data_IF_631967859472
#
_entry.id   IF_631967859472
#
_cell.length_a   1.000
_cell.length_b   1.000
_cell.length_c   1.000
_cell.angle_alpha   90.00
_cell.angle_beta   90.00
_cell.angle_gamma   90.00
#
_symmetry.space_group_name_H-M   'P 1'
#
loop_
_entity.id
_entity.type
_entity.pdbx_description
1 polymer ?
#
# COMPACT_ATOMS: atom_id res chain seq x y z
N UNK A 1 -8.19 5.88 10.92
CA UNK A 1 -7.83 6.67 9.39
C UNK A 1 -9.39 6.15 9.10
N UNK A 2 -9.73 6.50 7.99
CA UNK A 2 -11.24 5.80 7.79
C UNK A 2 -11.07 4.87 6.49
N UNK A 3 -11.51 3.74 6.85
CA UNK A 3 -11.15 2.21 5.83
C UNK A 3 -11.09 2.95 4.54
N UNK A 4 -10.23 3.53 3.72
CA UNK A 4 -10.40 3.48 2.33
C UNK A 4 -10.57 2.27 1.79
N UNK A 5 -12.03 1.61 1.01
CA UNK A 5 -11.82 0.64 0.42
C UNK A 5 -11.48 0.87 -1.28
N UNK A 6 -10.01 0.35 -1.87
CA UNK A 6 -10.45 0.89 -3.18
C UNK A 6 -11.02 0.92 -4.29
N UNK A 7 -12.09 0.28 -3.73
CA UNK A 7 -13.50 0.99 -4.48
C UNK A 7 -14.60 1.53 -3.82
N UNK A 8 -15.22 2.32 -4.02
CA UNK A 8 -16.69 2.66 -3.14
C UNK A 8 -17.71 1.89 -3.25
N UNK A 9 -17.55 0.33 -2.71
CA UNK A 9 -18.88 -0.57 -3.07
C UNK A 9 -20.28 -0.07 -2.69
N UNK A 10 -20.26 1.02 -1.85
CA UNK A 10 -21.64 1.67 -1.35
C UNK A 10 -22.01 2.78 -2.47
N UNK A 11 -21.27 3.48 -2.95
CA UNK A 11 -21.49 4.44 -4.17
C UNK A 11 -21.93 3.39 -5.59
N UNK A 12 -20.97 2.26 -5.38
CA UNK A 12 -22.00 1.60 -6.58
C UNK A 12 -23.28 0.86 -6.54
N UNK A 13 -23.11 0.38 -5.11
CA UNK A 13 -24.40 -0.24 -4.91
C UNK A 13 -25.72 0.42 -4.62
N UNK A 14 -25.67 1.78 -4.20
CA UNK A 14 -26.43 2.89 -4.71
C UNK A 14 -26.86 2.91 -6.21
N UNK A 15 -25.63 3.31 -6.90
CA UNK A 15 -25.73 3.74 -8.45
C UNK A 15 -26.77 1.70 -9.15
N UNK A 16 -26.42 1.25 -9.14
CA UNK A 16 -27.01 -0.54 -9.10
C UNK A 16 -28.40 -0.63 -8.60
N UNK A 17 -28.80 0.28 -7.42
CA UNK A 17 -30.08 -0.04 -6.81
C UNK A 17 -31.01 0.94 -7.77
N UNK A 18 -31.03 2.47 -7.85
CA UNK A 18 -31.42 3.76 -8.84
C UNK A 18 -31.79 3.15 -10.18
N UNK A 19 -30.91 1.95 -10.81
CA UNK A 19 -31.22 1.05 -11.98
C UNK A 19 -32.58 0.05 -12.11
N UNK A 20 -32.60 -0.20 -10.94
CA UNK A 20 -33.61 -1.46 -10.61
C UNK A 20 -33.44 -2.81 -10.82
N UNK A 21 -31.99 -2.96 -10.82
CA UNK A 21 -31.36 -3.90 -11.52
C UNK A 21 -31.27 -5.58 -10.10
N UNK A 22 -31.74 -5.27 -8.98
CA UNK A 22 -32.52 -5.46 -7.78
C UNK A 22 -32.64 -6.80 -7.67
N UNK A 23 -33.91 -7.03 -9.05
CA UNK A 23 -34.78 -7.50 -9.23
C UNK A 23 -34.87 -8.26 -9.96
N UNK A 24 -33.86 -8.79 -10.79
CA UNK A 24 -33.50 -9.45 -12.27
C UNK A 24 -34.73 -10.36 -13.08
N UNK A 25 -35.25 -11.22 -11.99
CA UNK A 25 -36.53 -12.29 -12.05
C UNK A 25 -37.42 -11.84 -12.99
N UNK A 26 -37.96 -10.33 -12.34
CA UNK A 26 -39.25 -10.04 -12.98
C UNK A 26 -39.51 -9.26 -13.92
N UNK A 27 -38.72 -9.31 -14.84
CA UNK A 27 -38.58 -8.25 -15.73
C UNK A 27 -37.78 -8.76 -17.22
N UNK A 28 -38.81 -9.64 -18.07
CA UNK A 28 -38.00 -10.26 -19.18
C UNK A 28 -37.57 -9.11 -20.06
N UNK A 29 -36.62 -8.73 -20.21
CA UNK A 29 -35.53 -8.59 -21.55
C UNK A 29 -34.13 -7.71 -20.73
N UNK A 30 -33.09 -8.89 -21.52
CA UNK A 30 -32.20 -8.75 -21.03
C UNK A 30 -30.99 -8.28 -21.78
N UNK A 31 -31.46 -6.58 -22.72
CA UNK A 31 -30.21 -6.37 -22.74
C UNK A 31 -30.05 -4.87 -22.39
N UNK A 32 -30.69 -3.65 -21.58
CA UNK A 32 -30.72 -2.83 -21.12
C UNK A 32 -30.00 -2.83 -19.79
N UNK A 33 -29.48 -3.93 -19.04
CA UNK A 33 -28.92 -4.63 -17.99
C UNK A 33 -27.06 -4.80 -18.06
N UNK A 34 -27.34 -5.39 -19.47
CA UNK A 34 -25.69 -5.49 -19.81
C UNK A 34 -25.18 -4.25 -20.28
N UNK A 35 -25.71 -3.54 -20.82
CA UNK A 35 -25.23 -1.93 -20.94
C UNK A 35 -25.12 -1.03 -20.01
N UNK A 36 -26.01 -0.84 -18.74
CA UNK A 36 -25.88 -0.53 -17.24
C UNK A 36 -24.84 -1.03 -16.51
N UNK A 37 -24.94 -2.52 -16.64
CA UNK A 37 -23.56 -2.82 -15.72
C UNK A 37 -21.80 -2.56 -16.63
N UNK A 38 -22.12 -2.39 -17.94
CA UNK A 38 -20.70 -2.11 -18.64
C UNK A 38 -20.47 -0.66 -18.24
N UNK A 39 -21.48 0.70 -18.51
CA UNK A 39 -21.02 1.56 -18.08
C UNK A 39 -20.65 1.90 -16.56
N UNK A 40 -21.35 1.33 -15.75
CA UNK A 40 -20.79 1.18 -14.49
C UNK A 40 -19.33 0.72 -14.16
N UNK A 41 -19.00 -0.19 -14.65
CA UNK A 41 -17.13 -0.59 -14.73
C UNK A 41 -16.67 0.46 -15.55
N UNK A 42 -17.13 1.10 -16.46
CA UNK A 42 -16.11 2.35 -16.75
C UNK A 42 -16.14 3.13 -16.02
N UNK A 43 -17.11 3.93 -15.47
CA UNK A 43 -17.10 4.68 -14.81
C UNK A 43 -16.79 4.77 -13.07
N UNK A 44 -16.55 3.39 -13.03
CA UNK A 44 -15.95 3.35 -11.26
C UNK A 44 -14.39 3.50 -11.40
N UNK A 45 -14.38 4.75 -9.93
CA UNK A 45 -13.15 5.13 -10.08
C UNK A 45 -12.38 4.04 -9.72
N UNK A 46 -11.29 4.01 -10.90
CA UNK A 46 -9.96 3.69 -11.01
C UNK A 46 -8.90 4.12 -9.88
N UNK A 47 -8.92 3.77 -8.79
CA UNK A 47 -7.76 4.04 -8.01
C UNK A 47 -6.38 3.48 -8.07
N UNK A 48 -5.27 3.93 -8.86
CA UNK A 48 -4.24 3.12 -9.42
C UNK A 48 -3.50 2.97 -7.45
N UNK A 49 -3.27 1.20 -7.44
CA UNK A 49 -2.76 1.46 -6.12
C UNK A 49 -1.70 2.32 -5.86
N UNK A 50 -0.33 2.58 -6.43
CA UNK A 50 0.43 3.25 -5.58
C UNK A 50 0.07 4.26 -5.22
N UNK A 51 -0.87 5.22 -5.81
CA UNK A 51 -1.17 6.56 -5.55
C UNK A 51 -2.27 6.35 -4.45
N UNK A 52 -2.21 5.03 -3.44
CA UNK A 52 -2.79 4.97 -1.67
C UNK A 52 -1.82 4.41 -1.04
N UNK A 53 0.04 4.40 -1.17
CA UNK A 53 0.63 4.02 -0.80
C UNK A 53 1.32 5.50 -0.20
N UNK A 54 1.49 5.63 1.48
CA UNK A 54 1.90 6.16 1.77
C UNK A 54 3.66 6.48 1.49
N UNK A 55 3.96 7.72 1.79
CA UNK A 55 5.52 8.28 1.90
C UNK A 55 6.09 8.11 2.82
N UNK A 56 7.65 7.79 3.73
CA UNK A 56 7.98 8.38 4.22
C UNK A 56 9.52 8.20 3.94
N UNK A 57 10.52 8.28 5.31
CA UNK A 57 11.57 8.53 4.88
C UNK A 57 12.80 7.52 5.74
N UNK A 58 14.02 6.91 5.27
CA UNK A 58 14.70 6.45 6.28
C UNK A 58 15.53 7.36 6.93
N UNK A 59 15.68 7.51 8.64
CA UNK A 59 15.96 7.92 9.61
C UNK A 59 17.50 7.39 9.94
N UNK A 60 18.41 7.73 9.91
CA UNK A 60 19.44 7.47 11.09
C UNK A 60 19.50 8.46 12.37
N UNK A 61 18.82 7.21 13.53
CA UNK A 61 18.72 8.01 14.60
C UNK A 61 20.46 7.48 15.79
N UNK A 62 20.84 8.66 16.09
CA UNK A 62 22.13 8.37 16.20
C UNK A 62 22.31 7.62 17.68
N UNK A 63 21.29 7.68 18.23
CA UNK A 63 21.15 6.75 19.36
C UNK A 63 20.71 5.73 19.71
N UNK A 64 20.44 5.10 18.61
CA UNK A 64 19.86 3.69 18.18
C UNK A 64 21.26 2.66 17.17
N UNK A 65 21.39 1.38 17.70
CA UNK A 65 22.25 0.61 17.11
C UNK A 65 21.98 -0.63 17.24
N UNK A 66 22.30 -1.37 16.06
CA UNK A 66 22.40 -3.13 16.07
C UNK A 66 23.68 -3.68 16.68
N UNK A 67 23.46 -4.52 17.73
CA UNK A 67 24.45 -5.34 18.25
C UNK A 67 24.69 -7.16 17.09
N UNK A 68 25.36 -6.79 16.43
CA UNK A 68 25.96 -7.86 15.28
C UNK A 68 26.65 -8.54 16.01
N UNK A 69 26.23 -10.05 16.14
CA UNK A 69 27.17 -11.20 16.31
C UNK A 69 28.45 -12.01 15.13
N UNK A 70 29.31 -11.44 15.12
CA UNK A 70 30.66 -12.14 14.17
C UNK A 70 30.50 -13.46 14.82
N UNK A 71 31.26 -14.10 16.35
CA UNK A 71 31.40 -15.14 16.65
C UNK A 71 30.31 -15.43 18.05
N UNK A 72 31.51 -16.21 18.38
CA UNK A 72 30.96 -16.70 20.19
C UNK A 72 31.42 -15.65 20.92
N UNK A 73 31.71 -14.98 20.94
CA UNK A 73 32.77 -14.22 22.14
C UNK A 73 32.90 -12.47 20.85
N UNK A 74 32.68 -13.16 19.87
CA UNK A 74 32.83 -11.35 19.27
C UNK A 74 31.46 -10.65 18.25
N UNK A 75 31.54 -9.09 18.60
CA UNK A 75 30.51 -8.53 18.37
C UNK A 75 30.97 -7.06 18.40
N UNK A 76 30.31 -6.37 17.10
CA UNK A 76 30.18 -5.53 16.96
C UNK A 76 28.89 -4.69 17.02
N UNK A 77 29.08 -3.30 17.09
CA UNK A 77 27.69 -2.50 16.64
C UNK A 77 27.48 -1.60 15.65
N UNK A 78 26.50 -1.61 14.87
CA UNK A 78 25.98 -1.03 13.91
C UNK A 78 24.64 -0.08 14.12
N UNK A 79 25.01 1.03 13.50
CA UNK A 79 23.93 2.48 13.38
C UNK A 79 22.82 1.42 12.85
N UNK A 80 21.42 1.94 13.23
CA UNK A 80 19.94 1.25 12.98
C UNK A 80 19.97 2.82 12.03
N UNK A 81 19.28 1.52 10.97
CA UNK A 81 18.09 2.97 9.96
C UNK A 81 16.90 2.40 10.04
N UNK A 82 16.41 3.34 10.34
CA UNK A 82 14.44 3.28 10.84
C UNK A 82 13.53 4.47 10.02
N UNK A 83 12.34 2.95 9.21
CA UNK A 83 11.35 3.62 8.61
C UNK A 83 10.70 5.29 9.31
N UNK A 84 10.86 6.18 9.01
CA UNK A 84 9.99 7.41 10.00
C UNK A 84 8.55 7.06 10.06
N UNK A 85 7.79 6.09 9.25
CA UNK A 85 6.47 5.78 9.49
C UNK A 85 6.13 4.65 10.26
N UNK A 86 6.89 3.68 10.43
CA UNK A 86 6.50 2.22 11.24
C UNK A 86 7.10 2.13 12.40
N UNK A 87 8.40 2.44 12.38
CA UNK A 87 9.85 2.17 13.08
C UNK A 87 10.80 0.74 12.46
N UNK A 88 10.39 0.25 11.25
CA UNK A 88 11.00 -0.66 11.16
C UNK A 88 12.53 -0.58 11.21
N UNK A 89 13.13 -1.37 11.71
CA UNK A 89 14.82 -0.78 11.50
C UNK A 89 15.49 -1.84 10.99
N UNK A 90 16.60 -1.52 10.31
CA UNK A 90 17.89 -2.18 9.18
C UNK A 90 19.06 -1.71 9.70
N UNK A 91 19.84 -2.84 10.30
CA UNK A 91 21.23 -2.47 10.44
C UNK A 91 22.03 -1.76 9.14
N UNK A 92 22.81 -0.43 9.04
CA UNK A 92 23.45 0.29 7.98
C UNK A 92 24.02 -0.87 7.13
N UNK A 93 24.98 -1.90 7.39
CA UNK A 93 25.38 -2.68 6.68
C UNK A 93 24.15 -3.40 5.54
N UNK A 94 23.30 -4.08 5.91
CA UNK A 94 22.70 -4.69 5.75
C UNK A 94 21.39 -3.05 4.30
N UNK A 95 21.61 -2.27 4.95
CA UNK A 95 20.83 -1.10 3.90
C UNK A 95 21.55 -0.90 2.92
N UNK A 96 23.14 -0.67 2.96
CA UNK A 96 24.12 -0.37 2.15
C UNK A 96 24.13 -1.13 0.52
N UNK A 97 23.29 -2.39 1.13
CA UNK A 97 23.63 -3.30 -0.06
C UNK A 97 22.74 -2.91 -0.87
N UNK A 98 21.66 -2.74 -0.99
CA UNK A 98 20.37 -2.76 -1.48
C UNK A 98 19.54 -1.44 -1.82
N UNK A 99 18.70 -1.28 -2.92
CA UNK A 99 18.14 0.41 -2.87
C UNK A 99 16.98 -0.26 -2.22
N UNK A 100 16.48 0.73 -1.16
CA UNK A 100 15.23 0.90 -0.70
C UNK A 100 14.10 1.62 -1.34
N UNK A 101 13.54 1.34 -2.19
CA UNK A 101 12.59 2.02 -2.81
C UNK A 101 11.50 2.04 -1.28
N UNK A 102 11.08 1.06 -0.89
CA UNK A 102 10.04 0.47 0.05
C UNK A 102 10.80 0.55 0.98
N UNK A 103 9.95 0.36 2.47
CA UNK A 103 9.74 0.13 3.35
C UNK A 103 9.30 -1.93 3.67
N UNK A 104 10.33 -2.55 3.96
CA UNK A 104 10.04 -3.83 4.01
C UNK A 104 8.71 -4.41 5.25
N UNK A 105 8.75 -3.56 5.84
CA UNK A 105 7.32 -3.63 6.96
C UNK A 105 5.99 -2.88 7.06
N UNK A 106 6.30 -1.80 6.41
CA UNK A 106 4.86 -1.22 6.35
C UNK A 106 4.52 -0.86 4.68
N UNK A 107 5.37 -1.42 3.51
CA UNK A 107 4.77 -1.21 2.34
C UNK A 107 5.37 0.38 1.67
N UNK A 108 5.63 1.23 2.74
CA UNK A 108 5.89 2.96 2.25
C UNK A 108 6.69 3.34 1.17
N UNK A 109 6.39 4.40 0.40
CA UNK A 109 7.60 4.64 -0.33
C UNK A 109 8.35 5.25 -0.02
N UNK A 110 9.62 4.91 -0.50
CA UNK A 110 10.79 5.75 0.57
C UNK A 110 10.98 7.18 -0.11
N UNK A 111 11.04 8.03 0.12
CA UNK A 111 11.00 9.58 -0.82
C UNK A 111 12.85 9.98 -0.78
N UNK A 112 13.46 9.29 0.11
CA UNK A 112 15.25 9.50 -0.01
C UNK A 112 15.67 7.44 0.02
N UNK A 113 14.61 7.19 -1.23
CA UNK A 113 15.48 5.92 -1.64
C UNK A 113 16.72 6.03 -2.70
N UNK A 114 17.78 5.81 -2.63
CA UNK A 114 19.09 6.26 -3.17
C UNK A 114 18.95 5.71 -4.86
N UNK A 115 18.05 6.03 -5.33
CA UNK A 115 18.64 6.05 -7.13
C UNK A 115 20.35 5.26 -7.58
N UNK A 116 20.57 4.07 -8.10
CA UNK A 116 21.59 3.58 -8.89
C UNK A 116 22.03 4.55 -9.62
#
# INVERSE_FOLDING_TARGET
>A
MTDKRPIDANALYEDVSRMGLTNGSALGRHSGMADAIAQMIQDAPTIDPESLRGHAKWEKPENLAFIIVDGPDDSHEEPAIRCSNCGGMIPESDFDKWVWNYCPVCGFIMEDATNE
#
